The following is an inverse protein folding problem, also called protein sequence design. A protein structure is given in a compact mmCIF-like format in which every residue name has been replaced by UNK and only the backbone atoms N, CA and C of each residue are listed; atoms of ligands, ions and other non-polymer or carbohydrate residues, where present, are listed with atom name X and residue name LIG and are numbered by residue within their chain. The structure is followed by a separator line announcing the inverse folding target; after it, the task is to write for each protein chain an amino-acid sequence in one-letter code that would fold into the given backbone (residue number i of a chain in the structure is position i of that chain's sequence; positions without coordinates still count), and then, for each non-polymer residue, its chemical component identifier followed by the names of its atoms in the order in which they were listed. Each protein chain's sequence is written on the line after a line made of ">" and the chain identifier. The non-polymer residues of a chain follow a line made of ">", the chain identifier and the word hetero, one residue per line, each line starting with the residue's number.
data_IF_879552774878
#
_entry.id   IF_879552774878
#
_cell.length_a   1.000
_cell.length_b   1.000
_cell.length_c   1.000
_cell.angle_alpha   90.00
_cell.angle_beta   90.00
_cell.angle_gamma   90.00
#
_symmetry.space_group_name_H-M   'P 1'
#
loop_
_entity.id
_entity.type
_entity.pdbx_description
1 polymer ?
#
# COMPACT_ATOMS: atom_id res chain seq x y z
N UNK A 1 -19.80 -0.46 -10.84
CA UNK A 1 -19.87 0.45 -9.28
C UNK A 1 -20.57 1.74 -9.98
N UNK A 2 -20.77 2.74 -8.99
CA UNK A 2 -21.20 4.25 -9.25
C UNK A 2 -20.18 5.01 -9.14
N UNK A 3 -19.96 5.95 -9.75
CA UNK A 3 -19.13 6.85 -9.39
C UNK A 3 -18.91 7.26 -8.58
N UNK A 4 -19.45 7.60 -7.63
CA UNK A 4 -19.63 8.37 -6.25
C UNK A 4 -18.38 7.59 -4.91
N UNK A 5 -19.19 6.27 -4.92
CA UNK A 5 -18.58 4.68 -4.83
C UNK A 5 -16.88 5.01 -5.18
N UNK A 6 -16.84 5.08 -6.75
CA UNK A 6 -15.16 5.11 -7.27
C UNK A 6 -14.67 6.12 -6.45
N UNK A 7 -15.23 7.45 -6.35
CA UNK A 7 -14.35 8.04 -5.68
C UNK A 7 -14.35 8.14 -4.15
N UNK A 8 -14.81 7.06 -3.17
CA UNK A 8 -14.12 7.30 -2.37
C UNK A 8 -12.98 5.88 -2.13
N UNK A 9 -13.52 4.75 -3.19
CA UNK A 9 -12.98 3.47 -2.61
C UNK A 9 -11.68 2.94 -3.81
N UNK A 10 -11.74 3.65 -4.90
CA UNK A 10 -10.98 3.23 -5.93
C UNK A 10 -9.35 3.61 -5.39
N UNK A 11 -8.68 2.80 -5.91
CA UNK A 11 -7.11 2.58 -5.42
C UNK A 11 -6.10 2.69 -3.96
N UNK A 12 -7.18 2.09 -3.54
CA UNK A 12 -7.34 1.58 -1.86
C UNK A 12 -8.30 0.59 -1.83
N UNK A 13 -7.53 -0.50 -0.68
CA UNK A 13 -8.23 -1.68 0.14
C UNK A 13 -7.83 -1.37 1.64
N UNK A 14 -8.96 -1.90 2.41
CA UNK A 14 -8.53 -1.99 4.24
C UNK A 14 -6.71 -2.71 3.99
N UNK A 15 -5.85 -1.56 4.93
CA UNK A 15 -4.59 -2.40 5.44
C UNK A 15 -4.66 -3.82 5.78
N UNK A 16 -3.98 -4.94 5.30
CA UNK A 16 -4.37 -5.92 5.58
C UNK A 16 -3.56 -6.62 7.09
N UNK A 17 -2.96 -5.37 7.21
CA UNK A 17 -1.90 -6.16 8.74
C UNK A 17 -2.93 -5.50 9.67
N UNK A 18 -3.46 -4.31 9.98
CA UNK A 18 -3.94 -3.45 10.79
C UNK A 18 -5.95 -3.20 10.71
N UNK A 19 -5.93 -3.70 9.58
CA UNK A 19 -7.68 -3.40 8.72
C UNK A 19 -8.30 -1.83 9.19
N UNK A 20 -7.30 -1.16 8.92
CA UNK A 20 -7.15 0.42 8.77
C UNK A 20 -7.59 1.03 7.58
N UNK A 21 -9.43 1.59 7.48
CA UNK A 21 -9.75 1.96 6.40
C UNK A 21 -8.87 3.07 6.30
N UNK A 22 -8.38 4.16 6.64
CA UNK A 22 -7.51 5.16 6.20
C UNK A 22 -6.53 4.85 5.57
N UNK A 23 -5.73 5.29 4.62
CA UNK A 23 -4.35 5.14 4.34
C UNK A 23 -3.31 5.59 5.34
N UNK A 24 -2.80 4.57 5.59
CA UNK A 24 -1.50 5.26 6.39
C UNK A 24 -0.29 5.84 5.91
N UNK A 25 -0.06 6.92 6.51
CA UNK A 25 1.04 7.60 6.54
C UNK A 25 2.46 6.87 6.54
N UNK A 26 3.12 6.50 5.59
CA UNK A 26 4.26 6.11 5.24
C UNK A 26 5.31 6.98 5.06
N UNK A 27 5.06 7.62 6.47
CA UNK A 27 6.89 8.72 6.58
C UNK A 27 8.46 7.88 6.44
N UNK A 28 8.66 7.65 5.95
CA UNK A 28 9.92 6.64 5.83
C UNK A 28 11.17 6.90 4.43
N UNK A 29 12.44 7.22 4.52
CA UNK A 29 12.97 7.56 3.23
C UNK A 29 13.75 5.81 3.13
N UNK A 30 13.60 4.79 3.31
CA UNK A 30 13.62 3.51 3.19
C UNK A 30 13.29 2.08 3.79
N UNK A 31 12.57 1.12 2.65
CA UNK A 31 12.28 0.48 3.31
C UNK A 31 13.41 -1.35 2.83
N UNK A 32 12.84 -2.14 3.89
CA UNK A 32 13.52 -3.09 4.27
C UNK A 32 13.13 -3.97 2.61
N UNK A 33 14.47 -4.89 2.45
CA UNK A 33 13.80 -5.94 1.73
C UNK A 33 13.89 -7.30 2.18
N UNK A 34 13.50 -8.60 1.29
CA UNK A 34 12.87 -9.68 2.53
C UNK A 34 14.43 -10.49 2.57
N UNK A 35 15.14 -10.66 1.01
CA UNK A 35 16.50 -11.13 0.66
C UNK A 35 17.07 -10.30 -0.19
N UNK A 36 18.41 -10.46 -0.61
CA UNK A 36 19.30 -10.46 -1.68
C UNK A 36 18.84 -10.20 -2.86
N UNK A 37 18.25 -11.28 -3.14
CA UNK A 37 17.40 -11.49 -4.82
C UNK A 37 16.16 -10.66 -5.04
N UNK A 38 15.88 -10.20 -3.45
CA UNK A 38 14.65 -9.40 -3.79
C UNK A 38 14.88 -8.47 -3.99
N UNK A 39 16.09 -7.59 -3.52
CA UNK A 39 16.57 -6.65 -3.60
C UNK A 39 17.19 -6.85 -5.19
N UNK A 40 17.83 -7.64 -5.67
CA UNK A 40 18.29 -7.55 -7.20
C UNK A 40 17.40 -7.10 -8.50
N UNK A 41 16.06 -7.97 -7.35
CA UNK A 41 14.25 -7.80 -8.33
C UNK A 41 13.83 -6.51 -8.69
N UNK A 42 14.26 -5.64 -7.76
CA UNK A 42 13.33 -4.21 -8.16
C UNK A 42 14.50 -3.09 -8.97
N UNK A 43 15.75 -3.27 -9.38
CA UNK A 43 16.89 -2.76 -9.83
C UNK A 43 17.61 -3.13 -10.97
#
# INVERSE_FOLDING_TARGET
>A
MKQETLAIHAGYSPDPTTKSVAVPIYQTTSYAFDNTQHGADLF
#
